data_IF_301681327570
#
_entry.id   IF_301681327570
#
_cell.length_a   1.000
_cell.length_b   1.000
_cell.length_c   1.000
_cell.angle_alpha   90.00
_cell.angle_beta   90.00
_cell.angle_gamma   90.00
#
_symmetry.space_group_name_H-M   'P 1'
#
loop_
_entity.id
_entity.type
_entity.pdbx_description
1 polymer ?
#
# COMPACT_ATOMS: atom_id res chain seq x y z
N UNK A 1 43.53 7.07 13.95
CA UNK A 1 41.79 7.64 13.70
C UNK A 1 41.10 6.66 13.42
N UNK A 2 41.49 5.75 12.19
CA UNK A 2 40.27 5.25 11.97
C UNK A 2 40.02 3.88 12.85
N UNK A 3 40.89 3.60 13.36
CA UNK A 3 40.44 2.51 13.96
C UNK A 3 39.44 2.88 15.40
N UNK A 4 39.65 3.81 15.93
CA UNK A 4 38.87 4.64 16.97
C UNK A 4 37.55 4.93 16.18
N UNK A 5 37.42 5.47 15.13
CA UNK A 5 36.20 5.67 14.69
C UNK A 5 35.51 4.38 14.30
N UNK A 6 36.13 3.04 13.89
CA UNK A 6 35.25 1.83 14.18
C UNK A 6 35.05 1.20 15.22
N UNK A 7 35.89 1.58 16.47
CA UNK A 7 35.29 1.06 17.67
C UNK A 7 33.91 2.08 18.07
N UNK A 8 34.16 3.23 18.31
CA UNK A 8 33.17 4.23 18.83
C UNK A 8 32.05 3.67 17.53
N UNK A 9 32.01 3.46 16.22
CA UNK A 9 30.81 3.60 15.63
C UNK A 9 30.09 2.03 16.03
N UNK A 10 30.55 0.60 15.96
CA UNK A 10 30.84 -0.41 16.98
C UNK A 10 29.97 -0.12 18.25
N UNK A 11 30.11 0.66 19.29
CA UNK A 11 30.06 0.84 20.63
C UNK A 11 28.75 1.67 20.54
N UNK A 12 28.54 2.51 19.43
CA UNK A 12 27.30 3.03 19.54
C UNK A 12 26.05 2.56 18.72
N UNK A 13 26.40 1.60 17.55
CA UNK A 13 25.60 0.07 17.47
C UNK A 13 25.03 -0.62 18.38
N UNK A 14 26.23 -1.09 19.06
CA UNK A 14 25.22 -2.19 20.33
C UNK A 14 24.50 -1.50 20.94
N UNK A 15 24.83 -0.13 21.82
CA UNK A 15 24.36 1.13 22.55
C UNK A 15 22.65 0.93 22.35
N UNK A 16 22.59 1.20 20.82
CA UNK A 16 21.08 1.13 19.73
C UNK A 16 20.84 -0.15 19.86
N UNK A 17 21.70 -1.29 19.60
CA UNK A 17 20.91 -2.20 19.57
C UNK A 17 20.19 -2.81 21.18
N UNK A 18 20.95 -2.39 22.21
CA UNK A 18 20.90 -2.91 23.79
C UNK A 18 18.85 -1.91 23.60
N UNK A 19 19.35 -0.53 23.55
CA UNK A 19 17.94 0.05 23.85
C UNK A 19 16.74 -0.69 23.07
N UNK A 20 17.40 -0.33 22.28
CA UNK A 20 15.94 -1.20 20.76
C UNK A 20 15.17 -2.56 21.46
N UNK A 21 16.55 -2.92 21.91
CA UNK A 21 15.80 -4.41 22.77
C UNK A 21 15.04 -3.81 23.77
N UNK A 22 15.46 -3.24 24.45
CA UNK A 22 14.83 -3.16 25.84
C UNK A 22 13.31 -2.08 25.60
N UNK A 23 13.52 -1.48 24.85
CA UNK A 23 12.18 -0.87 24.29
C UNK A 23 11.69 -1.47 23.53
N UNK A 24 11.63 -2.74 22.82
CA UNK A 24 11.05 -3.68 22.70
C UNK A 24 10.45 -4.49 23.48
N UNK A 25 11.05 -4.53 24.52
CA UNK A 25 10.47 -5.69 25.50
C UNK A 25 9.95 -5.11 26.73
N UNK A 26 9.90 -3.53 26.73
CA UNK A 26 8.61 -3.07 27.89
C UNK A 26 7.35 -2.95 26.31
N UNK A 27 7.79 -2.86 25.40
CA UNK A 27 6.36 -2.79 24.26
C UNK A 27 6.00 -3.98 24.43
N UNK A 28 6.51 -5.45 24.12
CA UNK A 28 6.02 -6.75 24.49
C UNK A 28 5.16 -7.22 25.78
N UNK A 29 5.95 -6.50 27.03
CA UNK A 29 5.27 -6.51 28.43
C UNK A 29 3.99 -5.75 28.19
N UNK A 30 4.20 -4.71 27.42
CA UNK A 30 2.37 -3.70 27.44
C UNK A 30 1.26 -4.36 27.06
N UNK A 31 2.11 -5.12 25.65
CA UNK A 31 0.71 -6.08 24.30
C UNK A 31 0.58 -6.93 24.97
N UNK A 32 1.28 -7.70 25.94
CA UNK A 32 0.80 -9.00 26.52
C UNK A 32 -0.18 -8.46 27.25
N UNK A 33 -0.38 -7.64 28.47
CA UNK A 33 -1.12 -7.06 29.15
C UNK A 33 -2.24 -6.80 28.66
N UNK A 34 -2.47 -6.09 27.38
CA UNK A 34 -3.69 -5.95 27.08
C UNK A 34 -3.94 -7.23 26.61
N UNK A 35 -3.61 -8.02 25.94
CA UNK A 35 -4.14 -9.66 25.17
C UNK A 35 -4.69 -10.71 26.84
N UNK A 36 -3.70 -10.13 27.97
CA UNK A 36 -4.82 -11.03 28.65
C UNK A 36 -5.29 -10.37 29.91
N UNK A 37 -6.08 -8.50 29.61
CA UNK A 37 -7.15 -8.90 29.84
C UNK A 37 -7.82 -8.38 29.18
N UNK A 38 -7.76 -8.93 27.72
CA UNK A 38 -9.30 -9.09 26.22
C UNK A 38 -9.14 -10.45 26.88
N UNK A 39 -8.39 -11.09 27.10
CA UNK A 39 -8.84 -12.42 26.56
C UNK A 39 -8.76 -13.26 27.76
N UNK A 40 -8.46 -12.86 28.95
CA UNK A 40 -8.68 -13.53 30.32
C UNK A 40 -7.60 -14.24 30.55
N UNK A 41 -6.33 -14.16 29.48
CA UNK A 41 -5.00 -15.17 30.06
C UNK A 41 -4.70 -15.53 31.35
N UNK A 42 -4.87 -16.81 31.70
CA UNK A 42 -4.16 -17.22 33.41
C UNK A 42 -2.16 -16.01 33.28
N UNK A 43 -1.90 -16.65 34.48
CA UNK A 43 -0.24 -16.46 34.93
C UNK A 43 0.49 -17.00 34.05
N UNK A 44 0.46 -18.27 33.71
CA UNK A 44 1.26 -19.32 32.67
C UNK A 44 1.02 -19.11 31.64
N UNK A 45 0.00 -18.91 30.88
CA UNK A 45 -0.17 -18.32 29.42
C UNK A 45 0.16 -17.27 29.20
N UNK A 46 0.23 -16.02 29.91
CA UNK A 46 0.75 -14.70 29.89
C UNK A 46 2.05 -14.57 29.87
N UNK A 47 2.66 -15.28 30.95
CA UNK A 47 4.42 -15.73 30.85
C UNK A 47 4.75 -16.38 29.65
N UNK A 48 4.13 -17.11 29.33
CA UNK A 48 4.51 -17.99 28.06
C UNK A 48 4.55 -17.52 26.94
N UNK A 49 3.53 -16.66 26.53
CA UNK A 49 3.15 -15.30 25.65
C UNK A 49 4.37 -14.53 25.56
N UNK A 50 4.40 -13.79 26.55
CA UNK A 50 5.93 -12.87 27.25
C UNK A 50 6.99 -13.45 26.54
N UNK A 51 7.41 -14.74 26.98
CA UNK A 51 8.72 -15.34 26.81
C UNK A 51 9.20 -15.54 25.04
N UNK A 52 8.26 -16.42 24.75
CA UNK A 52 7.83 -16.11 23.15
C UNK A 52 8.09 -15.04 22.38
N UNK A 53 7.39 -14.29 22.50
CA UNK A 53 7.47 -12.69 22.28
C UNK A 53 8.94 -12.20 22.35
N UNK A 54 9.49 -12.24 23.28
CA UNK A 54 10.91 -11.87 23.84
C UNK A 54 12.01 -12.29 22.84
N UNK A 55 11.95 -14.10 22.84
CA UNK A 55 12.77 -14.92 22.14
C UNK A 55 12.71 -14.64 20.64
N UNK A 56 11.44 -14.29 20.08
CA UNK A 56 11.31 -13.97 19.04
C UNK A 56 11.01 -12.78 18.03
N UNK A 57 11.33 -11.82 19.13
CA UNK A 57 10.79 -10.30 18.08
C UNK A 57 12.16 -10.06 16.83
N UNK A 58 13.11 -10.36 17.61
CA UNK A 58 14.73 -10.59 16.81
C UNK A 58 15.02 -8.34 16.95
N UNK A 59 14.30 -7.86 17.87
CA UNK A 59 14.77 -6.14 17.86
C UNK A 59 13.45 -5.11 17.21
N UNK A 60 12.34 -6.26 16.57
CA UNK A 60 11.53 -5.65 15.82
C UNK A 60 9.91 -5.68 16.60
N UNK A 61 9.42 -4.08 16.36
CA UNK A 61 8.40 -3.62 17.15
C UNK A 61 7.35 -4.33 16.16
N UNK A 62 7.31 -4.51 14.99
CA UNK A 62 6.48 -4.83 13.76
C UNK A 62 6.32 -6.02 14.25
N UNK A 63 7.00 -6.88 13.98
CA UNK A 63 7.29 -8.31 14.51
C UNK A 63 5.88 -8.78 15.44
N UNK A 64 6.44 -7.82 16.99
CA UNK A 64 5.53 -7.87 17.89
C UNK A 64 4.17 -7.36 17.56
N UNK A 65 4.00 -6.18 16.84
CA UNK A 65 2.63 -6.08 16.62
C UNK A 65 1.51 -7.16 15.72
N UNK A 66 2.31 -7.41 14.42
CA UNK A 66 2.29 -8.61 14.06
C UNK A 66 1.22 -9.55 14.51
N UNK A 67 2.06 -10.37 15.72
CA UNK A 67 1.44 -11.73 16.70
C UNK A 67 0.44 -11.22 17.47
N UNK A 68 0.55 -9.84 18.00
CA UNK A 68 -0.24 -9.72 19.29
C UNK A 68 -1.78 -9.24 18.51
N UNK A 69 -1.92 -8.04 17.26
CA UNK A 69 -3.10 -8.43 16.29
C UNK A 69 -3.63 -9.48 15.76
N UNK A 70 -2.85 -10.90 15.48
CA UNK A 70 -3.20 -11.57 15.10
C UNK A 70 -4.01 -12.23 16.22
N UNK A 71 -3.18 -12.53 17.83
CA UNK A 71 -3.87 -12.88 19.02
C UNK A 71 -5.25 -12.36 19.08
N UNK A 72 -5.17 -11.16 19.09
CA UNK A 72 -6.09 -10.52 19.44
C UNK A 72 -7.32 -10.80 18.47
N UNK A 73 -7.65 -11.06 17.56
CA UNK A 73 -8.49 -11.32 16.46
C UNK A 73 -9.10 -12.58 16.67
N UNK A 74 -8.31 -13.64 16.94
CA UNK A 74 -8.63 -15.54 17.29
C UNK A 74 -9.34 -15.51 18.59
N UNK A 75 -9.41 -14.40 18.98
CA UNK A 75 -9.97 -14.79 20.71
C UNK A 75 -11.41 -14.65 20.85
N UNK A 76 -12.11 -14.04 19.71
CA UNK A 76 -13.76 -14.10 19.14
C UNK A 76 -14.00 -15.84 18.69
N UNK A 77 -12.93 -16.24 18.07
CA UNK A 77 -13.64 -18.05 17.88
C UNK A 77 -12.96 -18.51 18.63
N UNK A 78 -14.04 -19.13 19.90
CA UNK A 78 -13.86 -20.11 20.45
C UNK A 78 -11.86 -20.16 21.37
N UNK A 79 -11.97 -21.12 22.92
CA UNK A 79 -10.70 -20.81 23.69
C UNK A 79 -9.86 -21.61 22.68
N UNK A 80 -9.18 -21.26 21.64
CA UNK A 80 -7.72 -21.71 20.85
C UNK A 80 -6.64 -21.63 21.54
N UNK A 81 -5.96 -22.69 22.04
CA UNK A 81 -4.72 -22.41 22.61
C UNK A 81 -3.95 -21.35 22.22
N UNK A 82 -3.53 -20.29 22.55
CA UNK A 82 -2.41 -19.40 22.21
C UNK A 82 -1.13 -19.61 21.29
N UNK A 83 -0.95 -20.72 22.12
CA UNK A 83 0.59 -21.42 22.10
C UNK A 83 0.48 -22.35 20.81
N UNK A 84 -0.57 -22.60 20.35
CA UNK A 84 -0.57 -23.40 18.86
C UNK A 84 -0.37 -22.30 17.75
N UNK A 85 -0.15 -21.50 18.23
CA UNK A 85 -0.62 -19.66 17.69
C UNK A 85 0.69 -19.41 17.17
N UNK A 86 1.20 -18.93 18.64
CA UNK A 86 2.80 -18.57 18.19
C UNK A 86 3.53 -19.15 17.28
N UNK A 87 3.43 -20.55 17.58
CA UNK A 87 4.09 -21.51 16.87
C UNK A 87 4.60 -21.38 15.14
N UNK A 88 2.90 -20.96 14.76
CA UNK A 88 2.97 -20.60 13.17
C UNK A 88 3.98 -19.18 12.80
N UNK A 89 4.17 -18.04 13.82
CA UNK A 89 4.96 -17.00 13.51
C UNK A 89 6.62 -17.89 14.23
N UNK A 90 7.43 -17.22 12.89
CA UNK A 90 8.76 -17.94 13.15
C UNK A 90 9.53 -16.69 13.67
N UNK A 91 10.81 -16.76 13.95
CA UNK A 91 11.55 -15.77 14.70
C UNK A 91 11.78 -14.81 13.40
N UNK A 92 11.50 -13.68 13.93
CA UNK A 92 12.00 -12.46 13.50
C UNK A 92 11.15 -12.14 11.93
N UNK A 93 10.68 -10.42 11.66
CA UNK A 93 10.12 -10.24 10.40
C UNK A 93 10.17 -10.53 8.87
N UNK A 94 11.83 -10.79 8.89
CA UNK A 94 12.29 -11.26 7.40
C UNK A 94 11.61 -12.48 7.51
N UNK A 95 11.75 -13.76 8.14
CA UNK A 95 11.52 -14.90 8.31
C UNK A 95 9.99 -15.21 7.92
N UNK A 96 9.43 -14.64 8.81
CA UNK A 96 7.90 -14.35 8.61
C UNK A 96 7.32 -13.90 7.43
N UNK A 97 7.87 -12.98 6.91
CA UNK A 97 7.52 -12.76 5.86
C UNK A 97 7.57 -13.58 4.44
N UNK A 98 9.34 -14.18 4.56
CA UNK A 98 9.36 -15.22 3.18
C UNK A 98 8.25 -16.39 3.72
N UNK A 99 7.97 -16.65 4.80
CA UNK A 99 7.23 -17.99 4.78
C UNK A 99 5.94 -17.26 4.59
N UNK A 100 5.55 -16.42 4.58
CA UNK A 100 4.29 -15.95 4.09
C UNK A 100 4.16 -15.86 2.28
N UNK A 101 5.10 -15.05 1.85
CA UNK A 101 5.47 -15.70 0.74
C UNK A 101 5.59 -17.08 -0.04
N UNK A 102 5.98 -18.03 0.28
CA UNK A 102 6.32 -19.42 0.22
C UNK A 102 4.77 -19.72 0.72
N UNK A 103 4.08 -19.58 1.43
CA UNK A 103 2.94 -19.92 1.12
C UNK A 103 1.96 -19.72 0.20
N UNK A 104 1.93 -18.69 -0.13
CA UNK A 104 1.23 -17.90 -1.61
C UNK A 104 1.67 -19.06 -2.90
N UNK A 105 3.38 -19.26 -3.36
CA UNK A 105 3.76 -19.46 -3.83
C UNK A 105 3.02 -21.41 -3.69
N UNK A 106 3.10 -21.98 -2.87
CA UNK A 106 2.14 -23.36 -2.77
C UNK A 106 0.73 -23.75 -3.23
N UNK A 107 0.17 -22.45 -3.55
CA UNK A 107 -1.13 -22.39 -4.05
C UNK A 107 -1.35 -22.88 -5.89
N UNK A 108 -2.31 -23.27 -6.08
CA UNK A 108 -2.85 -23.84 -7.73
C UNK A 108 -3.04 -22.66 -8.12
N UNK A 109 -3.64 -21.59 -8.00
CA UNK A 109 -3.38 -20.29 -8.50
C UNK A 109 -3.24 -19.25 -7.63
N UNK A 110 -1.79 -18.93 -8.23
CA UNK A 110 -1.21 -17.81 -7.71
C UNK A 110 -1.14 -16.64 -7.92
N UNK A 111 -1.84 -16.21 -9.23
CA UNK A 111 -1.73 -14.63 -10.19
C UNK A 111 -2.30 -13.84 -9.71
N UNK A 112 -3.69 -13.92 -8.67
CA UNK A 112 -4.26 -12.74 -8.02
C UNK A 112 -3.34 -12.62 -6.76
N UNK A 113 -3.08 -13.48 -6.01
CA UNK A 113 -2.10 -12.81 -5.10
C UNK A 113 -1.18 -12.37 -5.48
N UNK A 114 -0.35 -12.59 -6.18
CA UNK A 114 0.80 -12.15 -6.61
C UNK A 114 0.87 -10.39 -7.10
N UNK A 115 -0.40 -10.58 -8.09
CA UNK A 115 -0.74 -9.24 -8.34
C UNK A 115 -0.75 -8.12 -6.85
N UNK A 116 -2.00 -8.63 -6.26
CA UNK A 116 -2.41 -7.81 -5.25
C UNK A 116 -0.99 -7.01 -4.16
N UNK A 117 -0.12 -8.65 -4.18
CA UNK A 117 1.37 -8.24 -3.27
C UNK A 117 2.28 -7.11 -4.21
N UNK A 118 2.11 -6.89 -5.65
CA UNK A 118 2.84 -6.25 -6.30
C UNK A 118 2.28 -4.82 -6.30
N UNK A 119 0.67 -4.87 -6.21
CA UNK A 119 0.16 -3.38 -6.49
C UNK A 119 0.50 -3.10 -4.77
N UNK A 120 0.17 -3.93 -3.91
CA UNK A 120 0.61 -3.49 -2.00
C UNK A 120 2.21 -2.91 -2.10
N UNK A 121 2.89 -3.80 -2.72
CA UNK A 121 4.56 -3.06 -2.72
C UNK A 121 4.84 -1.87 -3.45
N UNK A 122 3.52 -1.16 -4.33
CA UNK A 122 4.35 0.07 -5.02
C UNK A 122 2.47 1.54 -4.70
N UNK A 123 2.23 1.17 -4.03
CA UNK A 123 0.64 1.96 -3.96
C UNK A 123 0.98 3.17 -2.55
N UNK A 124 0.83 4.16 -2.93
CA UNK A 124 1.05 5.17 -1.58
C UNK A 124 0.80 5.51 -0.40
N UNK A 125 -0.82 4.59 -0.73
CA UNK A 125 -1.43 4.61 0.74
C UNK A 125 -2.14 3.02 0.73
N UNK A 126 -2.71 2.68 1.85
CA UNK A 126 -3.61 1.74 1.94
C UNK A 126 -5.11 1.82 1.07
N UNK A 127 -5.52 0.90 0.31
CA UNK A 127 -6.02 0.73 -0.78
C UNK A 127 -7.07 0.22 -0.71
N UNK A 128 -9.16 0.81 -0.33
CA UNK A 128 -10.30 0.12 -0.41
C UNK A 128 -10.34 -1.72 -1.49
N UNK A 129 -11.13 -1.98 -0.74
CA UNK A 129 -11.91 -3.27 -1.58
C UNK A 129 -12.21 -2.43 -3.27
N UNK A 130 -13.11 -1.31 -3.30
CA UNK A 130 -13.27 -1.30 -4.85
C UNK A 130 -12.18 -0.41 -5.47
N UNK A 131 -11.15 -0.28 -4.70
CA UNK A 131 -9.77 0.28 -5.83
C UNK A 131 -8.67 -0.83 -5.76
N UNK A 132 -8.84 -1.98 -5.12
CA UNK A 132 -8.38 -3.22 -5.77
C UNK A 132 -8.87 -3.94 -6.76
N UNK A 133 -10.07 -3.39 -7.57
CA UNK A 133 -10.63 -4.09 -8.52
C UNK A 133 -10.33 -3.34 -9.64
N UNK A 134 -9.57 -1.91 -9.65
CA UNK A 134 -9.49 -0.87 -10.50
C UNK A 134 -7.51 -1.43 -10.27
N UNK A 135 -7.11 -1.11 -9.74
CA UNK A 135 -5.67 -1.59 -9.69
C UNK A 135 -5.24 -2.99 -9.79
N UNK A 136 -5.89 -4.09 -9.61
CA UNK A 136 -5.72 -5.55 -10.01
C UNK A 136 -6.60 -5.88 -11.27
N UNK A 137 -6.02 -6.47 -12.11
CA UNK A 137 -7.33 -6.30 -13.35
C UNK A 137 -7.14 -7.88 -13.24
N UNK A 138 -6.60 -8.97 -12.79
CA UNK A 138 -7.26 -10.29 -12.41
C UNK A 138 -8.19 -10.19 -11.85
N UNK A 139 -8.45 -9.24 -11.01
CA UNK A 139 -9.21 -9.31 -9.84
C UNK A 139 -10.65 -8.46 -9.72
N UNK A 140 -10.24 -7.75 -11.08
CA UNK A 140 -11.67 -7.11 -11.47
C UNK A 140 -13.22 -7.30 -11.83
N UNK A 141 -13.19 -8.81 -11.72
CA UNK A 141 -14.52 -9.43 -11.93
C UNK A 141 -14.65 -10.61 -10.90
N UNK A 142 -14.02 -10.14 -9.69
CA UNK A 142 -13.99 -11.37 -8.70
C UNK A 142 -15.11 -10.84 -7.39
N UNK A 143 -15.68 -12.31 -7.27
CA UNK A 143 -17.10 -11.87 -5.96
C UNK A 143 -16.34 -11.03 -4.64
N UNK A 144 -17.38 -10.30 -4.16
CA UNK A 144 -16.70 -10.23 -2.74
C UNK A 144 -16.28 -10.82 -2.05
N UNK A 145 -16.88 -12.25 -1.69
CA UNK A 145 -16.20 -13.10 -0.51
C UNK A 145 -14.60 -13.78 -1.38
N UNK A 146 -14.56 -13.97 -2.36
CA UNK A 146 -13.00 -14.85 -3.09
C UNK A 146 -12.31 -13.42 -2.76
N UNK A 147 -12.23 -11.97 -3.23
CA UNK A 147 -11.82 -11.07 -3.15
C UNK A 147 -11.02 -10.75 -1.33
N UNK A 148 -12.27 -10.88 -0.48
CA UNK A 148 -11.74 -10.72 0.74
C UNK A 148 -10.49 -12.35 1.67
N UNK A 149 -11.20 -13.23 1.21
CA UNK A 149 -10.56 -14.24 0.88
C UNK A 149 -8.97 -14.05 0.39
N UNK A 150 -8.76 -13.66 -0.25
CA UNK A 150 -7.34 -13.17 -1.35
C UNK A 150 -6.64 -12.18 -0.44
N UNK A 151 -7.89 -11.64 0.13
CA UNK A 151 -6.68 -10.26 1.02
C UNK A 151 -6.22 -10.59 2.11
N UNK A 152 -7.22 -11.27 3.42
CA UNK A 152 -6.83 -12.20 4.07
C UNK A 152 -5.98 -13.40 4.09
N UNK A 153 -5.50 -14.00 3.22
CA UNK A 153 -4.59 -14.45 2.74
C UNK A 153 -2.70 -14.26 2.59
N UNK A 154 -3.14 -12.49 1.70
CA UNK A 154 -2.15 -11.99 1.52
C UNK A 154 -1.69 -10.69 3.06
N UNK A 155 -2.70 -11.45 3.92
CA UNK A 155 -2.69 -11.03 5.36
C UNK A 155 -2.34 -9.31 5.73
N UNK A 156 -0.67 -9.62 6.63
CA UNK A 156 -0.20 -8.45 7.03
C UNK A 156 0.49 -7.99 6.38
N UNK A 157 0.71 -7.99 5.11
CA UNK A 157 1.39 -7.45 4.43
C UNK A 157 0.49 -6.27 3.67
N UNK A 158 -0.57 -6.12 3.59
CA UNK A 158 -1.36 -5.15 3.08
C UNK A 158 -1.87 -4.46 4.27
N UNK A 159 -1.41 -4.56 5.42
CA UNK A 159 -1.62 -3.56 6.57
C UNK A 159 -0.38 -2.65 7.50
N UNK A 160 0.90 -3.21 7.33
CA UNK A 160 1.71 -3.17 7.77
C UNK A 160 2.48 -2.05 6.49
N UNK A 161 3.00 -1.05 6.46
CA UNK A 161 3.55 0.03 6.27
C UNK A 161 5.20 -1.01 6.04
N UNK A 162 5.71 -1.49 7.04
CA UNK A 162 6.79 -2.20 6.63
C UNK A 162 7.13 -3.71 5.94
N UNK A 163 5.71 -4.04 5.67
CA UNK A 163 5.63 -5.04 4.43
C UNK A 163 6.20 -4.73 3.05
N UNK A 164 5.91 -3.45 2.74
CA UNK A 164 6.07 -2.55 1.24
C UNK A 164 7.75 -2.81 1.58
N UNK A 165 8.37 -2.58 1.99
CA UNK A 165 9.73 -2.64 2.09
C UNK A 165 10.47 -4.15 1.98
N UNK A 166 9.76 -4.85 2.66
CA UNK A 166 10.34 -6.32 2.24
C UNK A 166 9.87 -6.43 0.89
N UNK A 167 8.18 -6.39 0.62
CA UNK A 167 8.26 -6.83 -0.97
C UNK A 167 8.81 -6.16 -1.65
N UNK A 168 9.26 -4.94 -1.86
CA UNK A 168 10.30 -4.12 -2.63
C UNK A 168 11.95 -4.29 -2.82
N UNK A 169 12.68 -5.38 -1.72
CA UNK A 169 13.73 -5.17 -1.52
C UNK A 169 13.98 -6.44 -1.46
N UNK A 170 13.34 -7.43 -1.07
CA UNK A 170 13.80 -8.97 -1.05
C UNK A 170 12.44 -9.97 -0.74
N UNK A 171 11.26 -9.73 -2.23
CA UNK A 171 10.29 -10.29 -2.39
C UNK A 171 10.13 -10.11 -3.77
N UNK A 172 11.35 -8.93 -4.32
CA UNK A 172 10.95 -8.21 -5.79
C UNK A 172 11.08 -9.46 -7.00
N UNK A 173 11.75 -10.43 -7.28
CA UNK A 173 12.09 -10.95 -7.92
C UNK A 173 11.06 -12.26 -8.34
N UNK A 174 9.80 -12.75 -6.69
CA UNK A 174 8.83 -13.12 -6.99
C UNK A 174 8.16 -12.72 -7.34
N UNK A 175 7.08 -11.58 -7.11
CA UNK A 175 6.17 -10.74 -7.29
C UNK A 175 6.35 -9.67 -8.01
N UNK A 176 7.27 -9.14 -8.22
CA UNK A 176 7.80 -8.03 -9.63
C UNK A 176 8.65 -8.28 -10.77
N UNK A 177 8.30 -9.52 -11.25
CA UNK A 177 9.17 -9.94 -12.68
C UNK A 177 10.02 -9.04 -13.19
N UNK A 178 9.07 -8.54 -13.93
CA UNK A 178 9.38 -6.77 -14.68
C UNK A 178 9.81 -5.86 -13.52
N UNK A 179 10.39 -5.85 -12.69
CA UNK A 179 10.51 -4.76 -11.59
C UNK A 179 9.60 -3.92 -10.89
N UNK A 180 9.84 -2.45 -10.49
CA UNK A 180 8.86 -1.82 -9.75
C UNK A 180 8.13 -0.44 -10.56
N UNK A 181 9.10 0.02 -11.66
CA UNK A 181 9.26 0.42 -12.37
C UNK A 181 8.15 0.14 -13.56
N UNK A 182 7.76 -0.83 -13.98
CA UNK A 182 6.98 -1.72 -14.76
C UNK A 182 5.59 -2.03 -14.07
N UNK A 183 5.90 -2.11 -12.52
CA UNK A 183 4.51 -1.87 -11.96
C UNK A 183 3.92 -0.99 -11.87
N UNK A 184 4.55 0.66 -11.43
CA UNK A 184 4.28 1.95 -11.25
C UNK A 184 3.53 2.49 -13.06
N UNK A 185 4.19 1.64 -13.77
CA UNK A 185 3.21 1.79 -15.32
C UNK A 185 2.33 1.11 -15.14
N UNK A 186 2.12 0.13 -14.99
CA UNK A 186 0.83 -0.55 -15.16
C UNK A 186 -0.34 0.11 -14.41
N UNK A 187 0.20 0.82 -13.04
CA UNK A 187 -0.92 0.95 -11.99
C UNK A 187 -1.14 2.45 -12.42
N UNK A 188 -0.32 3.46 -13.24
CA UNK A 188 0.10 4.44 -14.18
C UNK A 188 -1.64 4.43 -15.49
N UNK A 189 -1.08 3.42 -16.02
CA UNK A 189 -1.99 2.57 -17.31
C UNK A 189 -3.64 2.40 -16.63
N UNK A 190 -3.34 1.95 -15.80
CA UNK A 190 -4.90 1.26 -15.21
C UNK A 190 -5.48 2.69 -14.84
N UNK A 191 -5.10 3.34 -13.63
CA UNK A 191 -5.46 4.65 -13.17
C UNK A 191 -6.21 5.40 -14.21
N UNK A 192 -5.68 5.56 -15.60
CA UNK A 192 -5.78 6.46 -16.43
C UNK A 192 -6.82 6.08 -17.37
N UNK A 193 -6.93 4.81 -17.60
CA UNK A 193 -8.30 3.99 -17.94
C UNK A 193 -9.21 3.84 -17.27
N UNK A 194 -9.56 3.99 -15.99
CA UNK A 194 -11.01 3.82 -15.06
C UNK A 194 -11.13 5.45 -15.30
N UNK A 195 -9.89 6.72 -14.89
CA UNK A 195 -11.05 7.77 -14.93
C UNK A 195 -11.34 7.97 -16.45
N UNK A 196 -10.58 8.03 -17.40
CA UNK A 196 -11.41 8.25 -18.48
C UNK A 196 -12.82 7.45 -18.52
N UNK A 197 -12.80 6.29 -17.92
CA UNK A 197 -14.46 5.71 -18.16
C UNK A 197 -15.29 6.35 -17.36
N UNK A 198 -14.75 6.76 -16.18
CA UNK A 198 -15.96 7.02 -15.06
C UNK A 198 -16.34 8.61 -14.92
N UNK A 199 -15.19 9.29 -14.89
CA UNK A 199 -15.47 10.59 -14.71
C UNK A 199 -15.82 11.38 -15.95
N UNK A 200 -16.79 12.24 -15.18
CA UNK A 200 -17.56 13.06 -16.29
C UNK A 200 -18.32 14.04 -15.53
N UNK A 201 -18.69 15.32 -15.93
CA UNK A 201 -19.13 16.87 -15.69
C UNK A 201 -20.16 16.09 -14.52
N UNK A 202 -20.30 16.80 -13.69
CA UNK A 202 -21.27 17.03 -11.84
C UNK A 202 -21.26 15.42 -11.51
N UNK A 203 -20.48 14.76 -11.56
CA UNK A 203 -20.49 13.51 -10.97
C UNK A 203 -21.38 12.74 -9.97
N UNK A 204 -21.74 13.54 -8.76
CA UNK A 204 -22.79 12.98 -8.05
C UNK A 204 -24.14 14.05 -8.48
N UNK A 205 -24.46 14.44 -9.52
CA UNK A 205 -25.53 14.91 -10.11
C UNK A 205 -25.48 16.42 -8.69
N UNK A 206 -24.98 17.02 -8.20
CA UNK A 206 -25.44 18.16 -7.62
C UNK A 206 -26.39 19.27 -7.80
N UNK A 207 -27.40 19.78 -7.61
CA UNK A 207 -27.76 20.94 -8.07
C UNK A 207 -27.31 22.28 -7.66
N UNK A 208 -26.71 22.53 -6.81
CA UNK A 208 -25.91 23.38 -6.48
C UNK A 208 -24.30 23.45 -6.58
N UNK A 209 -23.69 24.23 -6.76
CA UNK A 209 -22.13 24.37 -6.50
C UNK A 209 -21.78 24.76 -5.04
N UNK A 210 -20.73 24.03 -4.69
CA UNK A 210 -20.16 24.75 -3.11
C UNK A 210 -21.33 23.51 -1.99
N UNK A 211 -21.74 22.50 -2.09
CA UNK A 211 -22.57 21.89 -1.63
C UNK A 211 -21.27 20.99 -1.40
N UNK A 212 -20.78 20.99 0.35
CA UNK A 212 -20.42 20.01 1.17
C UNK A 212 -20.72 18.38 1.59
N UNK A 213 -20.47 17.43 0.65
CA UNK A 213 -20.83 16.29 0.44
C UNK A 213 -20.19 15.93 1.99
N UNK A 214 -21.32 15.26 2.85
CA UNK A 214 -20.57 14.18 4.03
C UNK A 214 -20.70 12.91 2.96
N UNK A 215 -18.78 12.46 3.13
CA UNK A 215 -18.55 11.27 3.30
C UNK A 215 -18.89 9.85 3.78
N UNK A 216 -19.61 10.04 5.13
CA UNK A 216 -20.35 8.94 5.66
C UNK A 216 -21.63 8.67 5.09
N UNK A 217 -21.81 8.91 3.59
CA UNK A 217 -22.69 8.06 2.62
C UNK A 217 -22.91 6.60 2.64
N UNK A 218 -23.43 5.67 2.15
CA UNK A 218 -23.24 4.34 1.27
C UNK A 218 -22.37 4.37 0.56
N UNK A 219 -21.87 3.32 -0.03
CA UNK A 219 -20.44 3.44 -0.77
C UNK A 219 -21.40 2.81 -2.30
N UNK A 220 -22.26 2.61 -2.34
CA UNK A 220 -24.01 2.44 -3.17
C UNK A 220 -24.16 4.23 -4.00
N UNK A 221 -23.74 4.99 -3.24
CA UNK A 221 -23.56 6.39 -3.58
C UNK A 221 -22.63 7.13 -3.95
N UNK A 222 -21.40 6.49 -3.90
CA UNK A 222 -19.81 6.97 -4.21
C UNK A 222 -19.31 6.69 -4.99
N UNK A 223 -19.58 7.73 -6.54
CA UNK A 223 -19.12 7.66 -8.18
C UNK A 223 -17.66 7.41 -7.56
N UNK A 224 -17.39 7.71 -6.87
CA UNK A 224 -15.49 7.81 -6.41
C UNK A 224 -14.75 7.37 -6.34
N UNK A 225 -15.68 6.60 -5.46
CA UNK A 225 -14.98 5.08 -4.53
C UNK A 225 -13.89 4.26 -5.00
N UNK A 226 -14.41 3.42 -6.48
CA UNK A 226 -13.57 2.71 -6.64
C UNK A 226 -12.02 3.38 -7.60
N UNK A 227 -12.61 4.71 -7.98
CA UNK A 227 -11.14 5.22 -8.86
C UNK A 227 -10.57 6.90 -7.72
N UNK A 228 -11.10 6.84 -6.62
CA UNK A 228 -10.60 7.48 -5.47
C UNK A 228 -8.85 7.54 -5.70
N UNK A 229 -8.51 6.81 -5.49
CA UNK A 229 -6.88 6.06 -5.42
C UNK A 229 -6.26 7.22 -6.89
N UNK A 230 -6.98 6.38 -7.75
CA UNK A 230 -6.52 7.08 -9.52
C UNK A 230 -6.63 7.97 -9.49
N UNK A 231 -7.41 8.83 -9.12
CA UNK A 231 -7.44 10.84 -9.04
C UNK A 231 -6.65 10.87 -8.40
N UNK A 232 -5.91 10.47 -7.87
CA UNK A 232 -4.83 11.19 -6.51
C UNK A 232 -3.59 11.02 -6.99
N UNK A 233 -3.36 9.45 -7.73
CA UNK A 233 -2.11 9.07 -7.68
C UNK A 233 -1.30 8.56 -9.21
N UNK A 234 -2.70 8.95 -10.08
CA UNK A 234 -2.08 8.15 -11.67
C UNK A 234 -0.66 8.74 -12.00
N UNK A 235 -0.08 10.42 -11.67
CA UNK A 235 0.98 10.77 -11.91
C UNK A 235 1.99 10.32 -11.05
N UNK A 236 1.89 10.30 -10.07
CA UNK A 236 2.76 9.90 -9.13
C UNK A 236 3.77 8.53 -9.52
N UNK A 237 2.59 7.56 -9.91
CA UNK A 237 2.78 6.43 -10.84
C UNK A 237 3.16 6.41 -12.10
N UNK A 238 2.99 7.55 -13.12
CA UNK A 238 3.89 8.08 -14.25
C UNK A 238 4.94 8.03 -14.04
N UNK A 239 5.69 9.41 -13.06
CA UNK A 239 6.78 9.63 -12.70
C UNK A 239 7.66 8.83 -12.06
N UNK A 240 7.47 8.12 -11.22
CA UNK A 240 8.43 6.38 -10.79
C UNK A 240 8.11 5.34 -11.90
N UNK A 241 7.55 5.51 -13.04
CA UNK A 241 7.72 4.24 -14.29
C UNK A 241 8.76 4.65 -14.38
N UNK A 242 9.83 5.23 -14.38
CA UNK A 242 11.27 6.28 -14.98
C UNK A 242 10.98 6.19 -16.76
N UNK A 243 9.42 6.70 -17.08
CA UNK A 243 9.17 6.54 -18.60
C UNK A 243 10.59 6.66 -19.58
N UNK A 244 11.03 5.82 -20.28
CA UNK A 244 12.32 6.32 -21.00
C UNK A 244 11.90 7.29 -22.17
N UNK A 245 13.30 7.77 -22.94
CA UNK A 245 12.49 8.75 -24.26
C UNK A 245 11.16 8.18 -25.64
N UNK A 246 11.52 7.08 -25.31
CA UNK A 246 10.83 5.82 -26.47
C UNK A 246 9.36 5.77 -25.70
N UNK A 247 9.11 5.01 -24.43
CA UNK A 247 7.57 5.64 -23.92
C UNK A 247 7.29 6.68 -23.87
N UNK A 248 8.36 7.88 -23.51
CA UNK A 248 7.47 9.01 -23.29
C UNK A 248 6.82 9.53 -24.75
N UNK A 249 7.62 9.27 -26.05
CA UNK A 249 7.22 9.88 -27.33
C UNK A 249 5.73 9.16 -27.57
N UNK A 250 4.69 7.86 -26.80
CA UNK A 250 3.55 7.26 -27.21
C UNK A 250 3.37 7.84 -26.04
N UNK A 251 3.20 8.79 -24.62
CA UNK A 251 2.56 8.43 -23.64
C UNK A 251 2.12 10.31 -23.64
N UNK A 252 3.40 10.90 -23.86
CA UNK A 252 3.20 12.69 -23.29
C UNK A 252 3.54 12.83 -24.55
N UNK A 253 3.34 12.48 -25.54
CA UNK A 253 3.29 12.94 -26.52
C UNK A 253 1.66 13.59 -27.37
N UNK A 254 1.62 14.87 -28.65
CA UNK A 254 0.32 15.25 -28.62
C UNK A 254 -0.58 14.41 -29.61
N UNK A 255 -1.88 13.81 -28.49
CA UNK A 255 -2.19 12.57 -29.19
C UNK A 255 -2.35 11.55 -27.91
N UNK A 256 -1.22 11.75 -27.32
CA UNK A 256 -1.01 10.41 -26.37
C UNK A 256 -1.90 10.37 -25.21
N UNK A 257 -2.00 9.28 -24.44
CA UNK A 257 -3.12 8.95 -23.38
C UNK A 257 -3.08 9.99 -22.06
N UNK A 258 -2.29 10.77 -21.98
CA UNK A 258 -2.33 11.97 -21.22
C UNK A 258 -2.21 12.96 -21.97
N UNK A 259 -1.99 13.41 -23.09
CA UNK A 259 -2.78 14.66 -24.05
C UNK A 259 -4.28 14.19 -24.29
N UNK A 260 -4.64 12.95 -24.22
CA UNK A 260 -6.25 12.80 -24.60
C UNK A 260 -6.80 12.80 -23.47
N UNK A 261 -6.09 12.46 -22.30
CA UNK A 261 -7.07 12.81 -21.00
C UNK A 261 -7.13 14.34 -20.19
N UNK A 262 -6.29 15.07 -20.69
CA UNK A 262 -6.29 16.10 -20.35
C UNK A 262 -7.03 17.33 -20.97
N UNK A 263 -7.34 16.59 -22.36
CA UNK A 263 -7.97 17.51 -23.24
C UNK A 263 -9.99 17.17 -22.63
N UNK A 264 -9.91 15.94 -22.66
CA UNK A 264 -11.29 15.40 -22.12
C UNK A 264 -11.89 15.56 -20.98
N UNK A 265 -10.71 15.24 -19.90
CA UNK A 265 -11.20 14.85 -18.42
C UNK A 265 -10.81 16.12 -17.46
N UNK A 266 -9.76 17.16 -18.24
CA UNK A 266 -9.19 17.51 -16.86
C UNK A 266 -9.99 19.02 -16.23
N UNK A 267 -11.11 18.90 -16.78
CA UNK A 267 -11.70 19.54 -15.51
C UNK A 267 -12.83 18.72 -14.83
N UNK A 268 -12.98 17.56 -15.22
CA UNK A 268 -13.83 16.67 -14.16
C UNK A 268 -12.93 15.99 -13.41
N UNK A 269 -11.74 16.23 -13.30
CA UNK A 269 -10.51 15.30 -12.74
C UNK A 269 -10.46 16.45 -11.94
N UNK A 270 -10.22 17.76 -11.77
CA UNK A 270 -9.97 18.90 -10.91
C UNK A 270 -11.63 19.19 -10.07
N UNK A 271 -12.70 18.50 -10.57
CA UNK A 271 -14.09 18.65 -10.23
C UNK A 271 -14.00 17.44 -8.44
N UNK A 272 -13.64 16.44 -9.11
CA UNK A 272 -13.04 15.47 -8.59
C UNK A 272 -11.72 15.52 -7.51
N UNK A 273 -10.58 16.54 -7.74
CA UNK A 273 -10.19 16.29 -6.43
C UNK A 273 -11.08 17.38 -5.78
N UNK A 274 -11.45 18.60 -5.84
CA UNK A 274 -12.08 19.79 -4.91
C UNK A 274 -13.11 18.19 -4.06
N UNK A 275 -14.25 17.70 -4.61
CA UNK A 275 -14.68 16.94 -4.23
C UNK A 275 -14.08 15.95 -2.95
N UNK A 276 -13.53 15.25 -3.35
CA UNK A 276 -12.19 14.27 -2.38
C UNK A 276 -11.06 15.40 -1.53
N UNK A 277 -11.32 16.51 -1.40
CA UNK A 277 -10.85 17.25 -0.09
C UNK A 277 -9.03 17.29 -0.75
N UNK A 278 -9.02 17.20 -1.92
CA UNK A 278 -7.19 16.62 -2.46
C UNK A 278 -6.33 17.64 -3.64
N UNK A 279 -7.07 19.24 -3.79
CA UNK A 279 -6.50 20.12 -4.85
C UNK A 279 -5.24 20.57 -4.53
N UNK A 280 -4.99 20.73 -3.51
CA UNK A 280 -2.89 20.14 -3.41
C UNK A 280 -1.97 19.20 -4.05
N UNK A 281 -3.16 18.51 -4.04
CA UNK A 281 -2.68 17.02 -4.70
C UNK A 281 -2.56 17.31 -6.34
N UNK A 282 -3.90 17.55 -6.66
CA UNK A 282 -4.03 17.96 -7.83
C UNK A 282 -2.72 19.14 -8.22
N UNK A 283 -2.64 20.46 -7.76
CA UNK A 283 -1.51 21.11 -8.02
C UNK A 283 -0.47 20.16 -8.22
N UNK A 284 0.09 19.51 -7.35
CA UNK A 284 1.62 19.15 -7.03
C UNK A 284 1.65 17.86 -8.44
N UNK A 285 0.32 17.64 -9.16
CA UNK A 285 0.36 16.57 -9.63
C UNK A 285 0.36 17.00 -11.02
N UNK A 286 -0.11 18.55 -11.38
CA UNK A 286 0.09 19.31 -13.00
C UNK A 286 1.28 19.51 -12.98
N UNK A 287 1.83 20.33 -11.84
CA UNK A 287 3.73 20.90 -11.99
C UNK A 287 4.18 19.33 -12.01
N UNK A 288 4.21 17.88 -12.13
CA UNK A 288 4.85 16.88 -12.25
C UNK A 288 4.82 16.99 -13.90
N UNK A 289 3.40 16.96 -14.34
CA UNK A 289 3.34 16.65 -15.80
C UNK A 289 3.76 17.86 -16.54
N UNK A 290 3.88 19.02 -16.18
CA UNK A 290 4.49 19.97 -16.97
C UNK A 290 6.44 19.68 -16.82
N UNK A 291 6.92 19.38 -15.68
CA UNK A 291 8.34 19.19 -15.89
C UNK A 291 8.60 17.92 -16.83
N UNK A 292 7.50 16.92 -16.96
CA UNK A 292 7.55 15.77 -17.45
C UNK A 292 7.43 15.74 -19.39
N UNK A 293 6.62 17.02 -19.25
CA UNK A 293 6.08 17.32 -20.92
C UNK A 293 7.31 18.53 -21.55
N UNK A 294 8.29 19.46 -20.39
CA UNK A 294 9.08 20.79 -20.57
C UNK A 294 10.41 19.81 -20.80
N UNK A 295 10.61 18.42 -20.65
CA UNK A 295 11.89 17.12 -20.88
C UNK A 295 11.01 16.44 -22.64
N UNK A 296 10.20 16.94 -23.07
CA UNK A 296 9.91 16.75 -24.29
C UNK A 296 9.56 18.15 -25.15
N UNK A 297 9.87 17.44 -26.66
CA UNK A 297 9.57 18.70 -27.26
C UNK A 297 8.33 18.74 -27.62
N UNK A 298 7.56 18.94 -26.85
CA UNK A 298 5.82 18.66 -27.15
C UNK A 298 5.19 19.94 -26.67
N UNK A 299 5.71 21.29 -27.21
CA UNK A 299 4.60 23.10 -26.82
C UNK A 299 3.59 22.89 -26.82
N UNK A 300 2.86 21.60 -27.28
CA UNK A 300 1.11 22.22 -27.23
C UNK A 300 0.92 21.48 -25.83
N UNK A 301 1.33 20.58 -25.48
CA UNK A 301 0.28 19.61 -24.31
C UNK A 301 0.92 20.68 -23.27
N UNK A 302 2.52 21.32 -23.09
CA UNK A 302 2.59 22.26 -22.55
C UNK A 302 1.98 23.56 -22.30
N UNK A 303 1.51 24.17 -23.46
CA UNK A 303 1.04 25.33 -23.00
C UNK A 303 -0.67 24.98 -22.56
N UNK A 304 -1.15 23.22 -22.65
CA UNK A 304 -2.38 23.44 -21.95
C UNK A 304 -2.30 22.74 -20.66
N UNK A 305 -1.29 22.74 -19.88
CA UNK A 305 -1.07 22.37 -18.48
C UNK A 305 -0.61 23.34 -18.28
N UNK A 306 -0.41 24.50 -18.82
CA UNK A 306 -0.09 26.25 -18.34
C UNK A 306 -0.86 27.07 -18.34
N UNK A 307 -1.67 26.73 -18.96
CA UNK A 307 -3.71 27.37 -19.21
C UNK A 307 -4.42 26.60 -18.32
N UNK A 308 -4.53 25.39 -17.63
CA UNK A 308 -5.06 24.70 -16.82
C UNK A 308 -4.89 25.01 -15.37
#
# INVERSE_FOLDING_TARGET
>A
MLKSAKQKFTLVLELNTDLINKAVGAYIGYNVDQLARTHRYDKQERDTVNAYLASNADGTFLWVASVCQELAHSGSIGKRNPLARLKAFPRGLKTLYNQMVDQIEGLEDTGPYKELLAVASVVYRPITLDEVKILAESLANTDRDDLERIIESCGSFLTLQGARDFLRNQASDRILPSGIAHQHDALFLRSLKALLAVLRNNIYGLNNPGVILDHSSSPILNPLAAIRYSCIHWVDHLVHSHPTKRTNNNRLHNGGIVDNFIRQKYLHWLESLSLLYSMQKGVIAVHKLEALVRNTEERQLAGLLQDA
#
